data_IF_897250977875
#
_entry.id   IF_897250977875
#
_cell.length_a   1.000
_cell.length_b   1.000
_cell.length_c   1.000
_cell.angle_alpha   90.00
_cell.angle_beta   90.00
_cell.angle_gamma   90.00
#
_symmetry.space_group_name_H-M   'P 1'
#
loop_
_entity.id
_entity.type
_entity.pdbx_description
1 polymer ?
#
# COMPACT_ATOMS: atom_id res chain seq x y z
N UNK A 1 10.82 4.92 -15.05
CA UNK A 1 9.97 6.06 -14.42
C UNK A 1 10.73 6.77 -13.95
N UNK A 2 10.51 8.00 -14.81
CA UNK A 2 11.18 9.19 -14.29
C UNK A 2 9.53 9.63 -13.51
N UNK A 3 10.00 9.21 -12.33
CA UNK A 3 9.07 9.32 -11.05
C UNK A 3 9.11 10.91 -10.97
N UNK A 4 8.30 11.86 -10.71
CA UNK A 4 8.25 13.28 -9.94
C UNK A 4 9.39 13.69 -9.18
N UNK A 5 10.50 14.32 -9.90
CA UNK A 5 11.77 14.37 -9.75
C UNK A 5 11.97 15.12 -8.53
N UNK A 6 12.97 14.70 -7.78
CA UNK A 6 13.49 15.66 -6.33
C UNK A 6 13.63 16.66 -6.96
N UNK A 7 13.60 17.34 -8.44
CA UNK A 7 14.07 18.81 -8.87
C UNK A 7 12.76 19.54 -9.03
N UNK A 8 11.56 18.32 -9.45
CA UNK A 8 10.36 19.30 -9.42
C UNK A 8 9.38 20.10 -7.87
N UNK A 9 10.11 18.87 -6.89
CA UNK A 9 9.85 19.05 -5.72
C UNK A 9 10.90 20.20 -5.08
N UNK A 10 12.08 20.00 -5.46
CA UNK A 10 13.07 21.23 -5.03
C UNK A 10 12.93 22.22 -5.29
N UNK A 11 12.08 22.34 -6.39
CA UNK A 11 11.51 24.32 -7.30
C UNK A 11 10.54 24.66 -6.50
N UNK A 12 9.71 23.72 -6.54
CA UNK A 12 8.51 24.20 -5.42
C UNK A 12 8.99 24.48 -4.13
N UNK A 13 9.30 23.39 -3.71
CA UNK A 13 10.23 24.11 -1.85
C UNK A 13 10.88 25.53 -1.86
N UNK A 14 11.81 25.50 -3.25
CA UNK A 14 12.42 26.52 -3.07
C UNK A 14 11.83 28.24 -2.85
N UNK A 15 10.74 27.66 -3.72
CA UNK A 15 9.28 28.66 -4.32
C UNK A 15 8.82 28.82 -2.95
N UNK A 16 8.84 27.96 -2.06
CA UNK A 16 7.84 28.36 -0.73
C UNK A 16 6.65 28.00 -0.86
N UNK A 17 5.91 27.50 -2.33
CA UNK A 17 4.71 27.16 -2.53
C UNK A 17 4.43 26.21 -1.38
N UNK A 18 5.33 24.68 -1.29
CA UNK A 18 4.79 23.29 -0.75
C UNK A 18 4.08 23.78 0.73
N UNK A 19 5.13 25.12 1.31
CA UNK A 19 4.41 25.75 2.64
C UNK A 19 3.02 26.38 2.70
N UNK A 20 3.34 27.28 1.71
CA UNK A 20 2.66 28.49 1.88
C UNK A 20 1.11 27.82 1.54
N UNK A 21 1.09 26.89 0.69
CA UNK A 21 -0.34 26.37 0.29
C UNK A 21 -0.77 25.08 0.90
N UNK A 22 -0.22 24.73 2.19
CA UNK A 22 -0.30 23.38 2.84
C UNK A 22 -1.00 22.51 1.69
N UNK A 23 0.07 21.89 0.75
CA UNK A 23 -0.05 20.85 0.02
C UNK A 23 -0.35 19.69 0.86
N UNK A 24 -0.66 18.78 0.83
CA UNK A 24 -1.24 17.35 1.75
C UNK A 24 -0.67 16.37 0.62
N UNK A 25 -1.15 16.57 -0.36
CA UNK A 25 -1.13 15.83 -1.54
C UNK A 25 -0.52 15.63 -2.67
N UNK A 26 -0.02 14.79 -3.55
CA UNK A 26 0.68 14.69 -4.59
C UNK A 26 0.05 14.03 -5.77
N UNK A 27 -0.33 14.60 -7.06
CA UNK A 27 -0.74 13.71 -7.94
C UNK A 27 -0.05 13.57 -8.73
N UNK A 28 0.15 11.96 -9.05
CA UNK A 28 1.19 11.41 -10.12
C UNK A 28 0.55 10.55 -11.36
N UNK A 29 0.65 10.83 -12.30
CA UNK A 29 -0.07 10.80 -13.82
C UNK A 29 1.04 9.61 -14.32
N UNK A 30 0.56 8.39 -14.64
CA UNK A 30 1.25 7.41 -15.07
C UNK A 30 0.53 7.40 -16.78
N UNK A 31 1.83 7.30 -17.53
CA UNK A 31 1.72 7.12 -19.37
C UNK A 31 0.90 5.69 -19.50
N UNK A 32 -0.19 5.31 -18.85
CA UNK A 32 -0.74 4.15 -19.23
C UNK A 32 -0.57 3.26 -19.59
N UNK A 33 0.97 3.25 -19.28
CA UNK A 33 1.20 1.40 -18.83
C UNK A 33 0.64 0.88 -17.97
N UNK A 34 -0.13 0.81 -17.67
CA UNK A 34 -0.90 -0.01 -16.26
C UNK A 34 -0.50 -1.35 -15.94
N UNK A 35 -0.80 -2.23 -17.23
CA UNK A 35 -0.12 -3.18 -16.88
C UNK A 35 1.33 -3.92 -16.04
N UNK A 36 2.37 -2.67 -16.18
CA UNK A 36 3.52 -2.77 -15.93
C UNK A 36 3.90 -1.72 -14.91
N UNK A 37 3.13 -1.17 -14.17
CA UNK A 37 3.39 -0.65 -13.04
C UNK A 37 2.23 -0.18 -11.85
N UNK A 38 1.20 -0.91 -12.12
CA UNK A 38 0.39 -1.67 -11.36
C UNK A 38 0.57 -2.63 -10.52
N UNK A 39 1.43 -2.77 -9.61
CA UNK A 39 1.72 -3.46 -8.84
C UNK A 39 1.97 -3.57 -7.02
N UNK A 40 1.76 -4.28 -6.24
CA UNK A 40 1.89 -4.09 -4.74
C UNK A 40 3.10 -3.36 -4.51
N UNK A 41 4.16 -4.08 -5.19
CA UNK A 41 5.69 -3.51 -5.04
C UNK A 41 5.19 -2.01 -5.47
N UNK A 42 5.08 -1.14 -6.51
CA UNK A 42 5.14 -0.18 -6.92
C UNK A 42 4.27 0.58 -5.97
N UNK A 43 3.11 0.36 -5.56
CA UNK A 43 2.14 0.98 -4.54
C UNK A 43 2.78 1.11 -3.53
N UNK A 44 3.76 0.10 -2.34
CA UNK A 44 4.44 0.03 -1.53
C UNK A 44 4.98 0.78 -1.41
N UNK A 45 6.32 1.04 -2.74
CA UNK A 45 7.25 1.83 -3.46
C UNK A 45 6.70 3.36 -3.01
N UNK A 46 5.51 3.59 -3.41
CA UNK A 46 5.19 5.10 -3.54
C UNK A 46 4.55 5.48 -2.29
N UNK A 47 4.11 4.51 -1.06
CA UNK A 47 3.86 4.34 0.06
C UNK A 47 4.57 5.07 0.79
N UNK A 48 5.94 4.70 1.14
CA UNK A 48 7.22 4.82 1.61
C UNK A 48 8.05 5.90 1.46
N UNK A 49 7.22 6.32 0.46
CA UNK A 49 7.78 8.00 0.08
C UNK A 49 6.90 9.13 0.76
N UNK A 50 5.75 8.96 0.82
CA UNK A 50 4.77 9.66 2.50
C UNK A 50 6.06 9.41 3.97
N UNK A 51 6.82 8.38 3.50
CA UNK A 51 7.74 8.63 4.98
C UNK A 51 9.44 9.09 4.66
N UNK A 52 9.04 9.71 3.60
CA UNK A 52 10.18 10.53 3.55
C UNK A 52 10.23 12.08 4.33
N UNK A 53 11.24 12.02 5.37
CA UNK A 53 11.62 13.17 6.04
C UNK A 53 11.31 14.26 5.84
N UNK A 54 11.81 14.65 4.37
CA UNK A 54 11.27 15.96 3.76
C UNK A 54 10.11 15.77 3.20
N UNK A 55 9.41 15.10 2.61
CA UNK A 55 8.35 15.40 2.45
C UNK A 55 6.81 15.43 3.78
N UNK A 56 7.67 14.57 4.73
CA UNK A 56 6.59 14.97 6.18
C UNK A 56 7.17 16.52 6.48
N UNK A 57 8.42 17.05 6.56
CA UNK A 57 8.37 18.27 6.86
C UNK A 57 7.65 19.33 5.90
N UNK A 58 7.56 19.35 4.61
CA UNK A 58 6.53 19.97 3.97
C UNK A 58 5.10 19.75 3.91
N UNK A 59 4.82 18.62 4.91
CA UNK A 59 3.58 18.33 5.28
C UNK A 59 2.66 17.29 3.91
N UNK A 60 3.25 16.87 3.36
CA UNK A 60 2.57 16.05 2.59
C UNK A 60 2.86 14.62 3.00
N UNK A 61 1.29 14.20 3.11
CA UNK A 61 0.77 12.78 3.44
C UNK A 61 0.34 11.97 3.07
N UNK A 62 0.30 12.45 1.77
CA UNK A 62 -0.28 11.34 0.75
C UNK A 62 0.10 10.94 -1.06
N UNK A 63 0.04 10.26 -2.04
CA UNK A 63 -0.10 10.50 -3.05
C UNK A 63 -1.13 9.76 -3.87
N UNK A 64 -1.99 10.25 -5.04
CA UNK A 64 -2.88 10.23 -5.86
C UNK A 64 -2.41 9.66 -7.24
N UNK A 65 -2.12 8.47 -7.15
CA UNK A 65 -1.34 7.51 -8.48
C UNK A 65 -2.39 7.66 -9.41
N UNK A 66 -2.60 8.45 -10.91
CA UNK A 66 -3.64 8.09 -11.76
C UNK A 66 -2.77 7.44 -12.56
N UNK A 67 -3.85 6.45 -13.51
CA UNK A 67 -3.42 5.64 -15.10
C UNK A 67 -4.85 6.58 -15.77
N UNK A 68 -4.43 7.05 -16.63
CA UNK A 68 -5.12 7.12 -17.92
C UNK A 68 -5.54 5.81 -18.44
N UNK A 69 -7.06 6.07 -19.34
CA UNK A 69 -7.76 5.17 -19.65
C UNK A 69 -6.88 4.15 -20.76
N UNK A 70 -7.08 2.97 -20.56
CA UNK A 70 -6.57 1.84 -22.05
C UNK A 70 -6.34 2.46 -23.68
N UNK A 71 -5.59 2.94 -24.05
CA UNK A 71 -5.38 3.42 -25.74
C UNK A 71 -5.40 4.84 -26.05
N UNK A 72 -5.37 5.71 -24.91
CA UNK A 72 -4.89 6.87 -24.77
C UNK A 72 -3.96 7.03 -24.45
N UNK A 73 -2.73 7.97 -25.37
CA UNK A 73 -1.41 8.54 -25.38
C UNK A 73 -0.33 7.80 -25.50
N UNK A 74 -0.71 6.29 -26.04
CA UNK A 74 0.06 5.16 -26.58
C UNK A 74 0.44 5.28 -28.08
N UNK A 75 -0.08 5.70 -28.52
CA UNK A 75 -0.07 6.12 -29.96
C UNK A 75 0.51 4.69 -31.28
N UNK A 76 1.22 5.13 -32.40
CA UNK A 76 1.24 3.49 -33.06
C UNK A 76 2.36 2.73 -32.91
N UNK A 77 3.08 3.75 -31.60
CA UNK A 77 4.67 3.32 -31.64
C UNK A 77 4.54 2.02 -30.49
N UNK A 78 3.99 2.19 -29.29
CA UNK A 78 3.48 0.57 -28.40
C UNK A 78 3.19 -0.21 -28.91
N UNK A 79 2.05 -0.34 -30.02
CA UNK A 79 2.09 -1.31 -30.99
C UNK A 79 2.70 -2.42 -31.89
N UNK A 80 4.09 -1.43 -32.06
CA UNK A 80 5.04 -1.94 -32.80
C UNK A 80 5.86 -2.84 -31.93
N UNK A 81 6.16 -2.07 -30.88
CA UNK A 81 7.00 -2.76 -29.53
C UNK A 81 6.20 -4.04 -29.40
N UNK A 82 5.13 -4.03 -29.37
CA UNK A 82 4.35 -5.44 -28.59
C UNK A 82 3.69 -6.41 -29.66
N UNK A 83 4.23 -5.92 -31.27
CA UNK A 83 4.28 -7.04 -31.82
C UNK A 83 5.43 -7.46 -32.19
N UNK A 84 6.29 -6.71 -32.20
CA UNK A 84 8.32 -7.10 -32.09
C UNK A 84 8.14 -8.31 -31.33
N UNK A 85 7.89 -7.72 -29.77
CA UNK A 85 7.91 -8.82 -28.34
C UNK A 85 7.17 -10.09 -28.70
N UNK A 86 6.12 -9.52 -29.43
CA UNK A 86 5.00 -11.20 -29.73
C UNK A 86 5.67 -11.78 -30.74
N UNK A 87 5.98 -11.23 -31.48
CA UNK A 87 7.18 -12.44 -33.07
C UNK A 87 8.07 -12.92 -32.52
N UNK A 88 9.23 -12.26 -31.73
CA UNK A 88 10.18 -12.39 -31.28
C UNK A 88 9.83 -13.87 -30.06
N UNK A 89 8.96 -13.72 -29.38
CA UNK A 89 8.20 -14.91 -28.48
C UNK A 89 7.78 -16.04 -29.18
N UNK A 90 6.96 -15.73 -29.95
CA UNK A 90 6.77 -16.93 -30.81
C UNK A 90 7.60 -17.53 -31.67
N UNK A 91 8.88 -17.07 -32.29
CA UNK A 91 9.72 -17.83 -32.73
C UNK A 91 10.64 -18.45 -31.59
N UNK A 92 11.07 -17.81 -30.74
CA UNK A 92 11.96 -18.42 -29.32
C UNK A 92 10.70 -19.86 -28.84
N UNK A 93 9.54 -19.79 -28.52
CA UNK A 93 8.63 -20.48 -28.63
C UNK A 93 8.48 -21.77 -29.63
N UNK A 94 8.70 -21.68 -30.86
CA UNK A 94 8.87 -22.60 -31.87
C UNK A 94 9.88 -23.67 -32.02
N UNK A 95 11.12 -22.88 -31.82
CA UNK A 95 12.57 -23.36 -31.27
C UNK A 95 12.60 -23.94 -30.24
N UNK A 96 12.16 -24.20 -29.18
CA UNK A 96 12.18 -25.09 -28.05
C UNK A 96 10.73 -26.24 -28.46
N UNK A 97 10.07 -26.33 -29.41
CA UNK A 97 9.03 -27.27 -29.20
C UNK A 97 9.22 -28.68 -29.79
N UNK A 98 9.23 -29.54 -29.48
CA UNK A 98 9.89 -31.04 -29.65
C UNK A 98 8.85 -31.41 -30.91
N UNK A 99 9.82 -31.72 -31.99
CA UNK A 99 9.66 -32.15 -33.71
C UNK A 99 9.86 -30.97 -34.41
N UNK A 100 10.05 -30.07 -34.03
CA UNK A 100 10.38 -28.70 -35.28
C UNK A 100 11.57 -29.02 -36.14
N UNK A 101 11.34 -28.99 -37.01
CA UNK A 101 12.81 -29.29 -37.85
C UNK A 101 13.29 -27.73 -37.98
N UNK A 102 14.52 -27.61 -37.42
CA UNK A 102 15.65 -26.53 -37.15
C UNK A 102 15.20 -25.97 -38.58
N UNK A 103 14.57 -26.06 -39.85
CA UNK A 103 14.52 -24.94 -41.21
C UNK A 103 13.13 -23.90 -40.55
N UNK A 104 12.46 -24.43 -39.32
CA UNK A 104 11.47 -23.32 -38.73
C UNK A 104 11.75 -21.74 -37.86
N UNK A 105 13.52 -22.31 -37.34
CA UNK A 105 13.85 -21.48 -36.71
C UNK A 105 14.42 -19.96 -37.47
N UNK A 106 14.58 -19.10 -36.97
CA UNK A 106 14.55 -18.09 -37.73
C UNK A 106 16.72 -18.29 -38.26
N UNK A 107 17.35 -18.48 -39.32
CA UNK A 107 17.89 -18.60 -39.75
C UNK A 107 18.75 -16.88 -39.81
N UNK A 108 20.22 -17.14 -39.41
CA UNK A 108 20.76 -16.10 -39.17
C UNK A 108 22.29 -16.50 -40.23
N UNK A 109 22.08 -15.49 -41.32
CA UNK A 109 22.70 -16.04 -42.13
C UNK A 109 22.79 -17.07 -43.04
N UNK A 110 21.80 -17.67 -42.50
CA UNK A 110 21.85 -19.24 -43.44
C UNK A 110 21.89 -20.47 -42.15
N UNK A 111 21.75 -20.12 -41.10
CA UNK A 111 22.01 -21.30 -39.90
C UNK A 111 20.78 -20.63 -39.45
N UNK A 112 20.10 -21.88 -39.29
CA UNK A 112 19.27 -22.12 -37.61
C UNK A 112 19.43 -21.90 -36.28
N UNK A 113 19.16 -20.57 -36.03
CA UNK A 113 20.06 -20.20 -34.48
C UNK A 113 18.85 -20.05 -33.75
N UNK A 114 18.93 -20.10 -32.57
CA UNK A 114 17.96 -20.45 -30.85
C UNK A 114 18.03 -18.84 -30.57
N UNK A 115 17.46 -17.96 -30.22
CA UNK A 115 17.56 -16.38 -30.09
C UNK A 115 18.03 -17.11 -28.73
N UNK A 116 19.68 -16.75 -28.28
CA UNK A 116 19.98 -16.84 -27.15
C UNK A 116 20.81 -15.98 -26.35
N UNK A 117 21.01 -14.52 -27.18
CA UNK A 117 21.58 -13.65 -27.01
C UNK A 117 21.08 -12.38 -27.37
N UNK A 118 21.27 -11.01 -27.01
CA UNK A 118 20.44 -9.99 -27.07
C UNK A 118 20.97 -9.89 -28.51
N UNK A 119 21.96 -9.68 -29.28
CA UNK A 119 22.65 -9.57 -30.54
C UNK A 119 21.73 -10.91 -31.79
N UNK A 120 21.72 -11.99 -31.10
CA UNK A 120 20.61 -12.98 -32.23
C UNK A 120 19.19 -12.11 -32.33
N UNK A 121 18.40 -11.72 -30.90
CA UNK A 121 17.26 -10.81 -31.26
C UNK A 121 17.57 -9.40 -31.97
N UNK A 122 18.73 -8.90 -31.87
CA UNK A 122 18.85 -7.92 -33.25
C UNK A 122 18.77 -8.31 -34.67
N UNK A 123 19.33 -9.48 -34.69
CA UNK A 123 19.35 -9.70 -35.40
C UNK A 123 18.19 -10.75 -36.58
N UNK A 124 17.68 -11.38 -35.72
CA UNK A 124 16.34 -11.76 -35.75
C UNK A 124 15.01 -10.37 -36.53
N UNK A 125 15.14 -9.46 -35.64
CA UNK A 125 14.10 -8.59 -35.44
C UNK A 125 14.88 -7.36 -36.73
N UNK A 126 16.11 -7.28 -37.08
CA UNK A 126 16.36 -6.62 -38.56
C UNK A 126 15.89 -7.31 -39.46
N UNK A 127 15.81 -8.74 -39.80
CA UNK A 127 15.81 -9.85 -41.09
C UNK A 127 14.30 -9.82 -40.95
N UNK A 128 13.38 -9.65 -39.99
CA UNK A 128 11.97 -9.60 -40.13
C UNK A 128 11.23 -8.36 -40.23
N UNK A 129 11.84 -7.28 -39.70
CA UNK A 129 11.18 -6.32 -39.67
C UNK A 129 11.35 -5.39 -40.68
N UNK A 130 12.88 -4.65 -40.88
CA UNK A 130 14.18 -4.01 -41.54
C UNK A 130 14.33 -4.86 -42.96
N UNK A 131 13.53 -5.29 -43.82
CA UNK A 131 13.68 -5.43 -45.47
C UNK A 131 12.52 -4.55 -46.18
N UNK A 132 12.71 -4.59 -47.71
CA UNK A 132 12.69 -3.81 -48.59
C UNK A 132 10.70 -4.63 -49.01
N UNK A 133 10.91 -6.14 -48.87
CA UNK A 133 9.74 -6.55 -48.43
C UNK A 133 8.60 -6.34 -47.86
N UNK A 134 9.01 -6.05 -45.99
CA UNK A 134 8.19 -6.10 -45.45
C UNK A 134 7.67 -4.31 -45.92
N UNK A 135 8.39 -3.48 -45.73
CA UNK A 135 8.48 -2.02 -46.54
C UNK A 135 7.20 -2.05 -47.76
N UNK A 136 7.19 -2.51 -48.64
CA UNK A 136 6.56 -2.99 -49.61
C UNK A 136 5.07 -3.53 -49.53
N UNK A 137 4.90 -4.28 -48.31
CA UNK A 137 4.05 -4.92 -47.81
C UNK A 137 3.40 -4.06 -47.18
N UNK A 138 3.32 -3.10 -46.43
CA UNK A 138 2.90 -1.72 -45.67
C UNK A 138 3.09 -0.73 -46.17
N UNK A 139 3.36 -0.49 -47.36
CA UNK A 139 3.47 1.21 -48.20
C UNK A 139 2.25 1.79 -48.03
N UNK A 140 1.27 1.40 -47.87
CA UNK A 140 0.12 2.09 -47.12
C UNK A 140 -0.75 2.29 -45.72
N UNK A 141 0.19 1.32 -45.26
CA UNK A 141 0.33 1.81 -43.94
C UNK A 141 0.55 3.04 -43.08
N UNK A 142 0.43 3.13 -42.03
CA UNK A 142 0.83 4.94 -40.91
C UNK A 142 2.21 4.51 -40.68
N UNK A 143 2.65 2.91 -40.62
CA UNK A 143 4.02 2.60 -40.50
C UNK A 143 4.36 1.75 -41.80
N UNK A 144 5.00 2.25 -42.90
CA UNK A 144 5.46 2.06 -43.97
C UNK A 144 7.36 1.49 -44.10
N UNK A 145 7.62 1.47 -43.15
CA UNK A 145 9.03 1.11 -42.69
C UNK A 145 9.98 1.45 -41.32
N UNK A 146 9.90 -0.12 -40.91
CA UNK A 146 11.17 -0.29 -39.80
C UNK A 146 12.04 -0.62 -39.91
N UNK A 147 13.32 0.16 -39.35
CA UNK A 147 14.84 0.25 -38.99
C UNK A 147 15.02 -0.22 -37.91
N UNK A 148 15.65 -1.56 -37.88
CA UNK A 148 16.35 -2.04 -36.07
C UNK A 148 18.07 -1.39 -35.99
N UNK A 149 18.23 -0.69 -35.26
CA UNK A 149 19.16 -0.02 -34.93
C UNK A 149 20.29 -0.88 -33.72
N UNK A 150 21.16 -1.17 -33.54
CA UNK A 150 21.97 -2.05 -33.18
C UNK A 150 22.30 -0.92 -32.04
N UNK A 151 22.14 -0.63 -31.11
CA UNK A 151 22.69 0.56 -29.99
C UNK A 151 23.61 -0.35 -29.16
N UNK A 152 24.85 -0.78 -29.48
CA UNK A 152 25.73 -1.18 -28.48
C UNK A 152 26.33 -0.55 -27.72
N UNK A 153 25.98 -0.70 -26.20
CA UNK A 153 26.37 0.30 -25.10
C UNK A 153 27.88 -0.18 -25.26
N UNK A 154 28.68 0.61 -25.45
CA UNK A 154 30.41 0.34 -25.22
C UNK A 154 30.19 0.52 -23.31
N UNK A 155 29.96 -0.03 -22.59
CA UNK A 155 30.07 -0.15 -21.46
C UNK A 155 29.28 -1.24 -20.76
N UNK A 156 29.83 -2.00 -19.72
CA UNK A 156 29.58 -3.44 -18.99
C UNK A 156 27.60 -3.19 -18.98
N UNK A 157 26.53 -3.80 -19.33
CA UNK A 157 25.49 -3.92 -18.72
C UNK A 157 25.75 -3.75 -17.39
N UNK A 158 25.24 -2.95 -16.15
CA UNK A 158 25.31 -3.12 -15.12
C UNK A 158 24.53 -4.28 -14.40
N UNK A 159 25.30 -4.83 -13.78
CA UNK A 159 25.05 -6.09 -13.09
C UNK A 159 23.54 -6.64 -13.29
N UNK A 160 23.29 -7.69 -14.02
CA UNK A 160 22.07 -8.39 -14.00
C UNK A 160 21.31 -8.39 -12.89
N UNK A 161 20.31 -7.13 -12.55
CA UNK A 161 19.56 -7.23 -11.38
C UNK A 161 18.66 -8.44 -11.12
N UNK A 162 19.54 -9.42 -10.69
CA UNK A 162 18.66 -10.18 -9.81
C UNK A 162 17.09 -10.15 -9.19
N UNK A 163 16.21 -10.32 -10.08
CA UNK A 163 14.83 -10.23 -9.59
C UNK A 163 14.27 -10.92 -9.07
N UNK A 164 15.06 -12.32 -8.66
CA UNK A 164 14.66 -13.78 -7.91
C UNK A 164 14.42 -13.60 -6.65
N UNK A 165 15.18 -12.35 -5.93
CA UNK A 165 14.99 -11.97 -4.80
C UNK A 165 14.18 -10.96 -4.43
N UNK A 166 13.49 -10.12 -5.66
CA UNK A 166 12.78 -9.17 -4.98
C UNK A 166 11.13 -9.94 -4.17
N UNK A 167 11.35 -9.02 -3.09
CA UNK A 167 9.90 -9.83 -2.32
C UNK A 167 8.84 -9.55 -2.77
N UNK A 168 7.85 -10.88 -2.47
CA UNK A 168 6.57 -10.28 -3.06
C UNK A 168 5.80 -9.42 -1.96
N UNK A 169 4.83 -8.85 -2.70
CA UNK A 169 4.00 -7.65 -1.85
C UNK A 169 2.45 -7.99 -1.97
N UNK A 170 1.88 -7.81 -0.77
CA UNK A 170 0.45 -7.58 -0.85
C UNK A 170 0.23 -6.93 -1.85
N UNK A 171 -1.08 -7.12 -2.34
CA UNK A 171 -1.65 -6.06 -3.71
C UNK A 171 -3.19 -5.99 -3.46
N UNK A 172 -3.42 -5.01 -3.95
CA UNK A 172 -5.31 -4.46 -3.57
C UNK A 172 -5.88 -5.60 -4.80
N UNK A 173 -6.97 -6.37 -4.36
CA UNK A 173 -7.92 -7.26 -5.41
C UNK A 173 -8.43 -6.41 -6.58
N UNK A 174 -8.02 -7.23 -7.48
CA UNK A 174 -8.09 -6.66 -8.91
C UNK A 174 -7.64 -5.29 -9.33
N UNK A 175 -6.11 -5.00 -8.49
CA UNK A 175 -5.16 -3.91 -9.08
C UNK A 175 -5.33 -3.49 -10.31
N UNK A 176 -5.80 -4.33 -11.29
CA UNK A 176 -5.47 -3.98 -12.90
C UNK A 176 -6.92 -3.86 -13.08
N UNK A 177 -7.80 -3.47 -12.51
CA UNK A 177 -9.72 -2.81 -12.85
C UNK A 177 -9.31 -1.36 -12.44
N UNK A 178 -8.68 -1.02 -11.33
CA UNK A 178 -8.54 0.33 -10.99
C UNK A 178 -7.53 1.20 -12.07
N UNK A 179 -8.23 2.70 -12.29
CA UNK A 179 -7.46 3.40 -12.76
C UNK A 179 -6.77 4.52 -11.81
N UNK A 180 -7.18 4.59 -10.84
CA UNK A 180 -6.64 5.73 -9.45
C UNK A 180 -6.64 5.02 -8.44
N UNK A 181 -5.68 5.30 -7.57
CA UNK A 181 -4.98 5.44 -6.31
C UNK A 181 -4.79 6.12 -5.03
N UNK A 182 -5.31 6.30 -3.59
CA UNK A 182 -4.56 7.37 -2.91
C UNK A 182 -3.52 6.51 -2.10
N UNK A 183 -2.30 6.60 -1.77
CA UNK A 183 -1.40 6.08 -1.57
C UNK A 183 -1.30 7.10 -0.07
N UNK A 184 -1.38 6.44 1.25
CA UNK A 184 -1.12 6.84 2.29
C UNK A 184 0.63 6.17 2.86
N UNK A 185 0.80 6.27 4.01
CA UNK A 185 2.02 6.02 4.56
C UNK A 185 1.86 3.93 5.04
N UNK A 186 3.05 3.58 5.47
CA UNK A 186 2.57 1.96 6.05
C UNK A 186 2.04 1.08 4.93
N UNK A 187 1.97 1.76 3.70
CA UNK A 187 1.83 0.60 2.80
C UNK A 187 -0.09 0.44 2.36
N UNK A 188 -0.49 1.93 3.01
CA UNK A 188 -1.69 2.18 3.29
C UNK A 188 -2.38 2.48 1.53
N UNK A 189 -3.21 1.76 0.50
CA UNK A 189 -3.90 2.27 -0.54
C UNK A 189 -5.23 1.96 -0.74
N UNK A 190 -6.10 3.04 -0.99
CA UNK A 190 -7.25 3.06 -1.72
C UNK A 190 -7.77 2.49 -3.32
N UNK A 191 -8.05 1.96 -3.34
CA UNK A 191 -8.82 2.31 -4.80
C UNK A 191 -9.70 3.19 -4.87
N UNK A 192 -9.85 4.18 -5.96
CA UNK A 192 -10.78 4.89 -6.22
C UNK A 192 -11.75 4.67 -7.68
N UNK A 193 -12.97 3.58 -7.02
CA UNK A 193 -13.75 2.83 -7.87
C UNK A 193 -14.28 3.80 -9.00
N UNK A 194 -14.35 5.27 -8.63
CA UNK A 194 -15.29 6.39 -9.36
C UNK A 194 -14.19 7.52 -9.33
N UNK A 195 -13.77 8.57 -10.60
CA UNK A 195 -12.97 9.33 -10.56
C UNK A 195 -13.53 10.44 -11.93
N UNK A 196 -14.18 11.33 -11.36
CA UNK A 196 -13.76 12.44 -12.63
C UNK A 196 -12.48 13.08 -12.67
N UNK A 197 -11.87 13.74 -13.59
CA UNK A 197 -10.67 14.36 -13.65
C UNK A 197 -11.32 16.38 -13.45
N UNK A 198 -12.56 16.65 -13.20
CA UNK A 198 -13.30 17.46 -12.91
C UNK A 198 -12.54 18.04 -11.62
N UNK A 199 -12.31 19.36 -11.54
CA UNK A 199 -11.72 20.38 -10.84
C UNK A 199 -11.76 20.05 -8.88
N UNK A 200 -13.23 19.93 -8.91
CA UNK A 200 -13.77 19.57 -7.37
C UNK A 200 -13.21 17.97 -7.11
N UNK A 201 -13.37 17.28 -7.49
CA UNK A 201 -12.76 15.77 -7.68
C UNK A 201 -11.30 15.78 -7.46
N UNK A 202 -10.39 16.02 -8.17
CA UNK A 202 -8.94 16.73 -8.08
C UNK A 202 -8.86 17.17 -6.33
N UNK A 203 -9.70 18.23 -6.05
CA UNK A 203 -9.62 18.89 -4.88
C UNK A 203 -10.19 17.89 -3.78
N UNK A 204 -10.81 17.14 -3.77
CA UNK A 204 -11.73 16.26 -3.12
C UNK A 204 -10.84 15.23 -2.88
N UNK A 205 -9.83 14.23 -3.88
CA UNK A 205 -9.09 13.15 -3.50
C UNK A 205 -7.95 13.95 -2.99
N UNK A 206 -7.42 15.09 -3.75
CA UNK A 206 -6.14 15.91 -2.80
C UNK A 206 -6.22 16.06 -1.64
N UNK A 207 -7.48 16.26 -0.38
CA UNK A 207 -8.01 16.72 0.53
C UNK A 207 -7.78 15.62 1.29
N UNK A 208 -7.43 14.32 0.87
CA UNK A 208 -7.75 13.05 1.51
C UNK A 208 -9.04 12.64 2.03
N UNK A 209 -9.29 11.08 2.50
CA UNK A 209 -9.99 11.54 3.73
C UNK A 209 -9.57 12.42 5.16
N UNK A 210 -10.16 13.05 5.12
CA UNK A 210 -10.29 14.12 6.29
C UNK A 210 -11.05 13.97 7.14
N UNK A 211 -10.49 13.51 8.90
CA UNK A 211 -11.18 13.50 9.14
C UNK A 211 -12.27 14.44 9.69
N UNK A 212 -12.62 15.43 9.20
CA UNK A 212 -13.33 16.83 8.53
C UNK A 212 -13.93 16.74 7.71
N UNK A 213 -13.73 16.14 6.22
CA UNK A 213 -15.31 15.93 5.46
C UNK A 213 -16.21 15.68 5.36
N UNK A 214 -16.94 16.85 5.63
CA UNK A 214 -18.47 16.84 6.22
C UNK A 214 -18.90 16.15 4.76
N UNK A 215 -18.54 15.45 3.92
CA UNK A 215 -18.93 14.64 3.35
C UNK A 215 -19.88 12.84 4.33
N UNK A 216 -21.34 13.25 4.18
CA UNK A 216 -21.64 12.09 4.50
C UNK A 216 -21.36 10.96 4.03
N UNK A 217 -20.37 9.92 5.18
CA UNK A 217 -19.90 8.63 4.24
C UNK A 217 -21.17 7.93 4.52
N UNK A 218 -21.91 7.47 2.94
CA UNK A 218 -22.85 6.61 3.32
C UNK A 218 -22.27 5.16 3.04
N UNK A 219 -21.33 4.79 3.81
CA UNK A 219 -20.76 3.53 3.95
C UNK A 219 -21.55 2.25 3.55
N UNK A 220 -21.67 1.99 2.73
CA UNK A 220 -22.20 1.00 1.86
C UNK A 220 -21.09 -0.33 2.34
N UNK A 221 -21.86 -1.25 3.36
CA UNK A 221 -21.32 -2.37 4.93
C UNK A 221 -20.92 -3.34 3.50
N UNK A 222 -22.00 -3.69 2.74
CA UNK A 222 -21.01 -5.04 1.61
C UNK A 222 -20.00 -5.28 1.20
N UNK A 223 -19.21 -4.13 1.11
CA UNK A 223 -18.54 -3.53 -0.67
C UNK A 223 -17.11 -2.77 -0.24
N UNK A 224 -16.73 -2.95 1.59
CA UNK A 224 -15.69 -1.99 1.57
C UNK A 224 -15.21 -0.92 0.83
N UNK A 225 -15.99 0.22 0.90
CA UNK A 225 -16.00 1.28 -0.08
C UNK A 225 -16.45 2.56 0.85
N UNK A 226 -15.74 3.51 0.86
CA UNK A 226 -16.25 4.43 1.46
C UNK A 226 -16.88 5.88 0.18
N UNK A 227 -18.22 5.79 0.35
CA UNK A 227 -18.67 6.74 -1.10
C UNK A 227 -18.58 8.38 -0.37
N UNK A 228 -18.49 9.06 -0.78
CA UNK A 228 -18.42 10.48 -0.75
C UNK A 228 -19.26 11.11 -1.74
N UNK A 229 -20.48 12.16 -1.72
CA UNK A 229 -20.25 13.03 -2.92
C UNK A 229 -19.33 14.13 -3.03
N UNK A 230 -18.68 14.29 -4.30
CA UNK A 230 -17.88 15.69 -4.39
C UNK A 230 -18.69 16.97 -4.77
N UNK A 231 -18.93 17.91 -4.04
CA UNK A 231 -19.95 19.00 -4.10
C UNK A 231 -19.42 19.81 -5.60
N UNK A 232 -20.38 20.39 -6.46
CA UNK A 232 -19.72 20.99 -8.16
C UNK A 232 -19.23 19.59 -8.85
N UNK A 233 -19.37 18.43 -8.83
CA UNK A 233 -18.77 17.31 -9.59
C UNK A 233 -19.47 16.97 -10.94
N UNK A 234 -18.65 17.84 -12.19
CA UNK A 234 -19.70 17.70 -13.41
C UNK A 234 -19.86 15.98 -13.69
N UNK A 235 -19.57 14.97 -12.95
CA UNK A 235 -19.74 13.91 -13.20
C UNK A 235 -21.18 13.15 -12.77
N UNK A 236 -21.18 14.04 -11.29
CA UNK A 236 -22.21 13.16 -10.29
C UNK A 236 -23.51 14.40 -10.81
N UNK A 237 -23.30 15.41 -11.23
CA UNK A 237 -24.36 15.90 -11.28
C UNK A 237 -25.24 15.39 -13.23
N UNK A 238 -24.66 14.67 -13.56
CA UNK A 238 -24.74 13.75 -14.67
C UNK A 238 -25.29 12.22 -14.56
N UNK A 239 -25.18 11.57 -13.03
CA UNK A 239 -25.37 10.73 -12.91
C UNK A 239 -25.69 10.08 -10.95
N UNK A 240 -26.93 10.66 -10.63
CA UNK A 240 -27.25 10.77 -9.65
C UNK A 240 -26.46 9.37 -8.50
N UNK A 241 -26.86 8.33 -9.66
CA UNK A 241 -26.07 6.92 -8.98
C UNK A 241 -24.20 6.66 -9.03
N UNK A 242 -23.73 7.27 -9.47
CA UNK A 242 -22.03 7.69 -9.04
C UNK A 242 -21.72 8.58 -7.91
N UNK A 243 -21.91 7.79 -6.57
CA UNK A 243 -21.02 8.35 -5.83
C UNK A 243 -19.43 8.44 -5.70
N UNK A 244 -18.75 9.50 -5.45
CA UNK A 244 -17.75 9.06 -5.93
C UNK A 244 -17.04 7.91 -4.60
N UNK A 245 -16.11 6.87 -4.46
CA UNK A 245 -16.29 5.45 -3.45
C UNK A 245 -14.80 5.97 -3.57
N UNK A 246 -14.02 5.32 -2.52
CA UNK A 246 -12.56 5.08 -2.17
C UNK A 246 -12.67 3.14 -1.67
N UNK A 247 -12.64 2.63 -2.19
CA UNK A 247 -12.35 1.09 -1.87
C UNK A 247 -10.88 1.33 -1.03
N UNK A 248 -11.18 0.66 0.37
CA UNK A 248 -10.09 0.19 1.02
C UNK A 248 -10.03 -1.54 1.59
N UNK A 249 -11.05 -2.41 0.88
CA UNK A 249 -10.72 -3.31 1.32
C UNK A 249 -9.35 -3.50 0.62
N UNK A 250 -9.04 -4.90 1.37
CA UNK A 250 -7.08 -5.21 0.97
C UNK A 250 -6.28 -3.70 0.66
N UNK A 251 -6.44 -3.30 1.39
CA UNK A 251 -5.53 -1.48 0.97
C UNK A 251 -4.40 -1.79 1.48
N UNK A 252 -3.82 -2.79 2.02
CA UNK A 252 -2.70 -2.97 1.98
C UNK A 252 -1.34 -3.16 1.13
N UNK A 253 -0.19 -2.86 0.50
CA UNK A 253 0.57 -3.08 -0.01
C UNK A 253 1.79 -3.53 0.53
N UNK A 254 2.22 -4.57 1.08
CA UNK A 254 3.34 -4.95 2.43
C UNK A 254 4.25 -5.84 1.52
N UNK A 255 5.57 -5.61 2.30
CA UNK A 255 6.26 -6.87 1.32
C UNK A 255 5.74 -8.00 2.30
N UNK A 256 6.00 -9.22 1.97
CA UNK A 256 5.55 -10.98 2.69
C UNK A 256 6.95 -11.41 3.11
N UNK A 257 7.82 -10.64 2.21
CA UNK A 257 9.10 -11.33 2.83
C UNK A 257 10.68 -10.64 2.81
N UNK A 258 12.05 -10.78 3.59
CA UNK A 258 13.30 -10.41 2.71
C UNK A 258 13.17 -9.24 3.86
N UNK A 259 14.58 -8.42 3.49
CA UNK A 259 14.85 -7.05 4.24
C UNK A 259 14.01 -5.96 4.53
N UNK A 260 13.16 -6.36 3.44
CA UNK A 260 11.87 -4.81 3.48
C UNK A 260 11.54 -5.05 4.92
N UNK A 261 11.02 -6.83 4.85
CA UNK A 261 10.09 -7.22 5.82
C UNK A 261 10.52 -7.20 7.75
N UNK A 262 11.62 -7.14 7.71
CA UNK A 262 12.40 -7.36 8.45
C UNK A 262 12.71 -6.04 9.27
N UNK A 263 12.91 -4.92 8.21
CA UNK A 263 13.26 -3.33 8.22
C UNK A 263 11.83 -2.62 8.86
N UNK A 264 10.77 -3.36 8.47
CA UNK A 264 9.52 -3.07 8.63
C UNK A 264 9.29 -3.46 10.13
N UNK A 265 9.49 -4.66 10.31
CA UNK A 265 8.88 -4.95 11.48
C UNK A 265 9.90 -4.10 12.81
N UNK A 266 11.11 -4.25 12.38
CA UNK A 266 12.04 -3.47 13.05
C UNK A 266 11.58 -1.92 14.11
N UNK A 267 11.27 -1.23 12.69
CA UNK A 267 10.84 0.05 12.77
C UNK A 267 9.27 -0.18 13.80
N UNK A 268 8.40 -0.92 13.21
CA UNK A 268 7.64 -1.42 14.31
C UNK A 268 7.47 -1.52 15.86
N UNK A 269 8.38 -2.52 15.71
CA UNK A 269 8.99 -2.90 17.36
C UNK A 269 9.69 -1.39 18.06
N UNK A 270 10.91 -1.05 17.31
CA UNK A 270 11.21 0.50 18.29
C UNK A 270 10.17 1.14 18.00
N UNK A 271 8.76 1.68 17.65
CA UNK A 271 8.04 2.52 17.49
C UNK A 271 7.30 2.04 18.82
N UNK A 272 6.72 0.84 18.95
CA UNK A 272 6.50 0.05 20.26
C UNK A 272 7.38 0.42 21.41
N UNK A 273 8.50 0.17 21.39
CA UNK A 273 9.22 0.66 22.29
C UNK A 273 8.97 1.62 22.81
N UNK A 274 9.41 2.75 22.17
CA UNK A 274 8.99 4.17 22.31
C UNK A 274 7.98 4.31 22.65
N UNK A 275 6.94 3.70 22.63
CA UNK A 275 5.30 4.13 22.86
C UNK A 275 5.18 3.67 24.55
N UNK A 276 5.53 2.40 24.59
CA UNK A 276 5.48 1.75 26.11
C UNK A 276 6.46 2.60 27.15
N UNK A 277 7.71 3.25 26.82
CA UNK A 277 8.75 4.11 27.42
C UNK A 277 7.80 5.48 27.95
N UNK A 278 7.06 5.65 27.46
CA UNK A 278 6.15 7.11 28.27
C UNK A 278 4.44 6.77 28.12
N UNK A 279 4.26 5.48 28.60
CA UNK A 279 3.18 4.69 29.01
C UNK A 279 3.30 5.05 30.87
N UNK A 280 2.82 5.69 31.62
CA UNK A 280 1.89 5.76 33.37
C UNK A 280 1.46 4.42 33.33
N UNK A 281 1.20 4.22 34.86
CA UNK A 281 0.76 3.01 35.42
C UNK A 281 -1.00 4.31 35.22
N UNK A 282 -2.22 3.51 34.44
CA UNK A 282 -3.39 3.33 34.46
C UNK A 282 -3.55 4.23 32.88
N UNK A 283 -2.52 4.19 32.27
CA UNK A 283 -2.74 4.97 30.79
C UNK A 283 -3.26 3.74 30.06
N UNK A 284 -4.02 3.85 29.34
CA UNK A 284 -4.99 3.30 27.86
C UNK A 284 -4.02 2.85 26.79
N UNK A 285 -3.75 1.65 26.28
CA UNK A 285 -2.85 1.70 25.40
C UNK A 285 -3.24 0.32 24.41
N UNK A 286 -3.23 0.27 23.27
CA UNK A 286 -3.09 -1.46 22.07
C UNK A 286 -1.68 -1.88 22.05
N UNK A 287 -2.31 -2.91 21.64
CA UNK A 287 -1.19 -4.32 22.02
C UNK A 287 -1.97 -5.01 20.74
N UNK A 288 -0.49 -5.10 19.03
CA UNK A 288 -1.32 -6.33 18.53
C UNK A 288 -1.14 -7.62 19.58
N UNK A 289 -1.84 -8.51 19.48
CA UNK A 289 -2.06 -9.83 19.87
C UNK A 289 -1.36 -10.72 18.73
N UNK A 290 -1.01 -11.59 19.67
CA UNK A 290 -0.57 -13.39 19.47
C UNK A 290 -1.08 -13.89 17.65
N UNK A 291 -2.40 -13.38 17.96
CA UNK A 291 -3.42 -14.04 16.46
C UNK A 291 -3.20 -12.40 15.76
N UNK A 292 -2.27 -12.38 14.63
CA UNK A 292 -2.10 -11.64 13.37
C UNK A 292 -3.40 -10.48 13.32
N UNK A 293 -3.59 -9.63 13.49
CA UNK A 293 -4.51 -8.84 13.09
C UNK A 293 -5.61 -8.55 13.93
N UNK A 294 -5.66 -8.95 15.81
CA UNK A 294 -6.40 -8.36 16.76
C UNK A 294 -5.47 -7.15 17.56
N UNK A 295 -6.30 -6.17 17.78
CA UNK A 295 -5.66 -5.02 18.59
C UNK A 295 -6.39 -5.19 19.86
N UNK A 296 -5.53 -5.69 20.82
CA UNK A 296 -6.59 -5.54 21.92
C UNK A 296 -6.30 -4.22 22.79
N UNK A 297 -7.31 -3.85 23.77
CA UNK A 297 -7.17 -2.57 24.39
C UNK A 297 -6.64 -3.37 25.74
N UNK A 298 -5.92 -2.27 26.23
CA UNK A 298 -4.73 -2.96 28.14
C UNK A 298 -5.03 -1.34 28.28
N UNK A 299 -4.60 -1.25 30.03
CA UNK A 299 -4.66 -0.53 30.95
C UNK A 299 -3.22 -0.86 31.25
N UNK A 300 -1.91 0.07 31.01
CA UNK A 300 -0.72 0.02 31.84
C UNK A 300 -0.45 -0.35 33.37
N UNK A 301 0.15 -1.27 33.57
CA UNK A 301 0.62 -1.13 35.24
C UNK A 301 1.98 -0.74 35.55
N UNK A 302 1.68 -0.21 36.85
CA UNK A 302 3.34 -0.02 37.45
C UNK A 302 3.60 -1.76 38.15
N UNK A 303 5.05 -1.85 37.74
CA UNK A 303 5.72 -3.19 37.50
C UNK A 303 5.63 -3.55 38.55
N UNK A 304 6.46 -2.64 39.85
CA UNK A 304 6.17 -3.30 41.37
C UNK A 304 4.87 -2.70 41.74
N UNK A 305 3.92 -3.98 42.31
CA UNK A 305 2.70 -3.35 43.44
C UNK A 305 2.67 -2.25 44.29
N UNK A 306 4.23 -2.37 44.88
CA UNK A 306 4.24 -1.85 46.31
C UNK A 306 4.46 0.01 46.23
N UNK A 307 4.55 0.23 44.69
CA UNK A 307 5.11 1.62 43.92
C UNK A 307 4.26 1.92 42.92
N UNK A 308 2.97 2.34 43.01
CA UNK A 308 2.35 3.32 41.98
C UNK A 308 2.99 3.78 41.24
N UNK A 309 3.92 5.01 41.90
CA UNK A 309 4.62 6.03 40.73
C UNK A 309 6.14 5.21 39.73
N UNK A 310 6.07 3.96 40.26
CA UNK A 310 6.70 2.93 39.39
C UNK A 310 6.59 2.94 38.09
N UNK A 311 7.91 2.88 36.92
CA UNK A 311 7.91 2.61 35.38
C UNK A 311 6.73 1.73 35.19
N UNK A 312 6.26 1.53 34.11
CA UNK A 312 5.38 0.48 33.19
C UNK A 312 5.87 -0.53 32.59
N UNK A 313 7.52 -0.17 32.51
CA UNK A 313 8.73 -0.92 31.62
C UNK A 313 9.94 -1.14 32.48
N UNK A 314 10.34 -2.52 32.28
CA UNK A 314 11.27 -3.05 32.45
C UNK A 314 12.08 -3.63 31.88
N UNK A 315 13.69 -3.34 31.87
CA UNK A 315 14.62 -4.36 30.85
C UNK A 315 15.15 -6.08 31.75
N UNK A 316 14.88 -6.29 31.09
CA UNK A 316 15.05 -7.47 31.17
C UNK A 316 16.33 -7.89 31.05
N UNK A 317 17.34 -8.33 32.08
CA UNK A 317 18.93 -7.85 32.30
C UNK A 317 19.67 -9.43 32.65
N UNK A 318 19.30 -10.59 32.71
CA UNK A 318 19.47 -11.69 32.88
C UNK A 318 19.76 -12.48 31.37
N UNK A 319 20.94 -13.50 31.53
CA UNK A 319 21.33 -13.99 30.07
C UNK A 319 20.25 -15.26 29.98
N UNK A 320 19.73 -15.56 30.91
CA UNK A 320 18.38 -17.09 30.52
C UNK A 320 17.44 -16.28 30.26
N UNK A 321 16.85 -17.02 29.26
CA UNK A 321 15.58 -16.43 28.74
C UNK A 321 14.39 -17.10 30.08
N UNK A 322 13.50 -15.97 30.57
CA UNK A 322 12.78 -15.94 31.50
C UNK A 322 11.03 -16.62 30.46
N UNK A 323 10.47 -16.88 30.95
CA UNK A 323 9.18 -17.62 30.39
C UNK A 323 8.07 -16.70 31.99
N UNK A 324 7.36 -16.05 31.44
CA UNK A 324 6.27 -15.03 32.17
C UNK A 324 4.89 -15.34 31.53
N UNK A 325 4.45 -16.35 32.04
CA UNK A 325 2.65 -16.44 31.71
C UNK A 325 2.64 -16.54 30.41
N UNK A 326 3.53 -17.61 29.82
CA UNK A 326 3.75 -17.97 28.16
C UNK A 326 4.72 -17.06 27.34
N UNK A 327 5.09 -16.06 27.76
CA UNK A 327 5.71 -14.87 26.85
C UNK A 327 7.43 -15.24 27.27
N UNK A 328 8.02 -15.59 26.59
CA UNK A 328 9.36 -15.80 26.43
C UNK A 328 10.18 -14.61 26.39
N UNK A 329 10.48 -14.06 27.35
CA UNK A 329 11.79 -12.85 26.96
C UNK A 329 13.48 -13.18 27.57
N UNK A 330 14.00 -12.39 26.54
CA UNK A 330 15.56 -12.67 26.29
C UNK A 330 16.39 -11.44 26.92
N UNK A 331 17.39 -11.53 26.96
CA UNK A 331 18.26 -10.50 27.33
C UNK A 331 18.38 -9.26 27.05
N UNK A 332 17.69 -7.68 27.63
CA UNK A 332 17.64 -6.62 27.16
C UNK A 332 16.12 -6.19 26.26
N UNK A 333 15.54 -7.46 25.80
CA UNK A 333 13.60 -7.27 26.45
C UNK A 333 13.37 -6.39 26.97
N UNK A 334 12.39 -5.36 26.60
CA UNK A 334 11.59 -4.34 27.36
C UNK A 334 10.01 -4.78 27.57
N UNK A 335 9.70 -5.54 29.18
CA UNK A 335 8.62 -5.72 29.42
C UNK A 335 7.87 -5.24 29.70
N UNK A 336 6.70 -5.09 29.54
CA UNK A 336 5.83 -3.79 30.05
C UNK A 336 4.36 -4.77 30.35
N UNK A 337 3.81 -4.10 31.81
CA UNK A 337 3.30 -5.09 32.94
C UNK A 337 2.11 -4.33 32.12
N UNK A 338 0.44 -4.97 31.75
CA UNK A 338 -0.47 -4.27 31.22
C UNK A 338 -1.60 -5.23 32.18
N UNK A 339 -3.12 -4.75 31.82
CA UNK A 339 -4.32 -5.40 32.24
C UNK A 339 -4.95 -5.40 31.14
N UNK A 340 -5.52 -6.81 30.41
CA UNK A 340 -6.45 -6.52 28.95
C UNK A 340 -7.78 -6.27 29.70
N UNK A 341 -8.36 -6.16 28.66
CA UNK A 341 -10.11 -5.92 28.23
C UNK A 341 -10.70 -6.88 27.69
N UNK A 342 -11.68 -7.63 27.99
CA UNK A 342 -11.92 -8.95 27.36
C UNK A 342 -13.33 -8.53 27.33
N UNK A 343 -14.08 -8.93 26.12
CA UNK A 343 -15.53 -8.44 26.20
C UNK A 343 -16.42 -9.47 26.98
N UNK A 344 -17.55 -8.92 27.49
CA UNK A 344 -18.03 -9.48 28.76
C UNK A 344 -19.37 -10.27 27.97
N UNK A 345 -19.18 -10.35 27.11
CA UNK A 345 -20.35 -11.00 26.45
C UNK A 345 -21.94 -10.54 26.07
N UNK A 346 -21.69 -8.62 26.97
CA UNK A 346 -23.05 -8.27 26.40
C UNK A 346 -23.26 -7.38 25.07
N UNK A 347 -22.01 -8.08 24.25
CA UNK A 347 -22.08 -7.80 22.87
C UNK A 347 -22.41 -5.90 22.47
N UNK A 348 -22.86 -5.87 21.62
CA UNK A 348 -22.69 -4.53 20.75
C UNK A 348 -24.09 -3.51 21.71
N UNK A 349 -24.06 -2.70 22.24
CA UNK A 349 -25.16 -1.34 23.03
C UNK A 349 -24.68 0.23 21.69
N UNK A 350 -26.40 0.55 21.43
CA UNK A 350 -26.34 1.96 20.62
C UNK A 350 -26.31 2.57 22.04
N UNK A 351 -25.36 3.72 22.18
CA UNK A 351 -25.58 4.62 23.30
C UNK A 351 -26.29 5.79 22.76
N UNK A 352 -27.74 5.69 23.68
CA UNK A 352 -29.14 6.13 23.39
C UNK A 352 -28.42 8.11 23.34
N UNK A 353 -27.57 8.58 24.01
CA UNK A 353 -27.21 10.16 23.82
C UNK A 353 -26.66 10.81 22.16
N UNK A 354 -25.71 9.50 22.31
CA UNK A 354 -24.66 10.14 20.86
C UNK A 354 -25.01 9.33 19.66
N UNK A 355 -26.20 8.34 19.48
CA UNK A 355 -26.63 7.24 18.78
C UNK A 355 -25.27 6.23 17.93
N UNK A 356 -24.18 6.21 18.74
CA UNK A 356 -22.73 5.42 18.29
C UNK A 356 -23.16 3.98 18.96
N UNK A 357 -22.59 2.89 18.44
CA UNK A 357 -22.38 1.83 18.77
C UNK A 357 -21.09 1.54 19.47
N UNK A 358 -21.42 1.12 20.86
CA UNK A 358 -20.17 0.84 21.56
C UNK A 358 -20.65 -0.64 22.03
N UNK A 359 -19.40 -1.14 22.34
CA UNK A 359 -19.05 -2.29 23.08
C UNK A 359 -18.28 -1.95 24.88
N UNK A 360 -18.85 -2.75 26.15
CA UNK A 360 -18.84 -2.83 27.18
C UNK A 360 -17.41 -3.77 26.90
N UNK A 361 -16.55 -3.29 27.44
CA UNK A 361 -15.51 -4.42 28.06
C UNK A 361 -14.64 -4.74 29.41
N UNK A 362 -14.74 -5.30 29.99
CA UNK A 362 -14.68 -5.79 31.25
C UNK A 362 -13.05 -5.86 31.56
N UNK A 363 -12.29 -5.08 32.73
CA UNK A 363 -10.93 -5.36 32.75
C UNK A 363 -10.72 -6.85 33.29
N UNK A 364 -9.69 -7.62 32.66
CA UNK A 364 -9.23 -9.01 33.57
C UNK A 364 -8.69 -8.88 34.69
N UNK A 365 -8.70 -9.75 35.65
CA UNK A 365 -8.35 -9.96 36.91
C UNK A 365 -6.69 -10.32 37.32
N UNK A 366 -6.36 -10.72 35.92
CA UNK A 366 -5.05 -10.75 35.71
C UNK A 366 -4.00 -9.66 35.42
N UNK A 367 -3.02 -9.16 35.79
CA UNK A 367 -1.75 -8.27 35.19
C UNK A 367 -1.08 -9.37 34.07
N UNK A 368 -0.35 -9.38 33.12
CA UNK A 368 0.18 -9.80 32.33
C UNK A 368 1.11 -8.87 31.69
N UNK A 369 2.59 -9.58 31.21
CA UNK A 369 3.56 -9.30 30.74
C UNK A 369 4.29 -9.20 29.33
N UNK A 370 3.67 -8.17 28.55
CA UNK A 370 4.07 -7.90 27.15
C UNK A 370 5.36 -7.84 26.85
N UNK A 371 5.56 -7.94 25.42
CA UNK A 371 7.04 -7.28 24.34
C UNK A 371 6.48 -5.96 24.66
N UNK A 372 7.21 -4.97 24.87
CA UNK A 372 7.29 -3.27 24.62
C UNK A 372 7.23 -3.10 22.37
N UNK A 373 7.88 -4.37 22.12
CA UNK A 373 7.44 -4.26 20.57
C UNK A 373 6.42 -4.15 20.11
N UNK A 374 5.09 -5.00 20.93
CA UNK A 374 3.83 -5.34 20.95
C UNK A 374 2.75 -4.06 20.80
N UNK A 375 3.15 -3.02 21.39
CA UNK A 375 2.29 -1.62 21.61
C UNK A 375 2.53 -0.94 19.83
N UNK A 376 0.98 -0.34 19.81
CA UNK A 376 1.30 0.66 18.62
C UNK A 376 0.89 1.70 18.87
N UNK A 377 1.16 3.07 18.24
CA UNK A 377 0.62 4.03 18.64
C UNK A 377 -1.26 4.23 18.00
N UNK A 378 -1.73 5.12 18.75
CA UNK A 378 -3.53 4.85 18.38
C UNK A 378 -4.13 4.16 17.38
N UNK A 379 -4.77 3.23 17.87
CA UNK A 379 -5.72 1.85 16.96
C UNK A 379 -6.85 3.16 15.73
N UNK A 380 -6.59 3.37 15.12
CA UNK A 380 -7.78 4.48 14.20
C UNK A 380 -9.14 3.71 14.67
N UNK A 381 -9.46 2.57 15.04
CA UNK A 381 -10.45 2.50 14.98
C UNK A 381 -11.11 2.24 16.65
N UNK A 382 -10.75 3.08 17.07
CA UNK A 382 -11.36 3.24 18.65
C UNK A 382 -11.35 4.84 18.91
N UNK A 383 -12.01 5.71 18.59
CA UNK A 383 -12.46 7.07 19.12
C UNK A 383 -12.15 7.27 20.30
N UNK A 384 -12.64 6.62 21.38
CA UNK A 384 -12.88 7.40 22.81
C UNK A 384 -13.15 6.02 23.63
N UNK A 385 -11.98 6.53 24.54
CA UNK A 385 -12.43 5.47 25.83
C UNK A 385 -13.15 6.38 27.08
N UNK A 386 -14.42 5.78 27.33
CA UNK A 386 -15.48 6.20 28.70
C UNK A 386 -15.20 5.46 29.44
N UNK A 387 -14.27 5.78 31.17
CA UNK A 387 -14.55 4.95 31.92
C UNK A 387 -15.58 4.75 32.49
N UNK A 388 -15.78 4.24 33.47
CA UNK A 388 -17.19 3.66 34.51
C UNK A 388 -16.30 3.66 35.42
N UNK A 389 -16.95 4.01 37.04
CA UNK A 389 -16.71 3.11 38.41
C UNK A 389 -17.15 1.71 38.09
N UNK A 390 -16.21 1.04 38.59
CA UNK A 390 -16.28 -0.57 38.94
C UNK A 390 -15.82 -1.42 37.65
N UNK A 391 -14.37 -0.79 36.81
CA UNK A 391 -13.60 -1.87 36.21
C UNK A 391 -14.01 -2.20 34.94
N UNK A 392 -15.30 -1.77 34.61
CA UNK A 392 -15.81 -1.61 33.06
C UNK A 392 -15.81 -0.28 32.22
N UNK A 393 -15.42 -0.36 31.05
CA UNK A 393 -14.74 0.59 29.93
C UNK A 393 -16.20 0.24 28.79
N UNK A 394 -16.86 1.65 28.30
CA UNK A 394 -17.20 1.34 27.34
C UNK A 394 -16.44 2.32 26.52
N UNK A 395 -16.54 1.64 25.09
CA UNK A 395 -15.02 1.97 24.11
C UNK A 395 -16.31 2.46 23.38
N UNK A 396 -16.21 3.78 22.28
CA UNK A 396 -16.56 4.02 21.22
C UNK A 396 -15.84 3.87 20.02
N UNK A 397 -16.49 2.68 19.62
CA UNK A 397 -15.92 1.87 18.11
C UNK A 397 -16.01 2.52 16.93
N UNK A 398 -14.87 2.82 16.11
CA UNK A 398 -14.60 3.45 15.02
C UNK A 398 -15.99 3.07 14.16
N UNK A 399 -16.64 3.83 13.37
CA UNK A 399 -17.38 3.63 12.42
C UNK A 399 -17.67 2.90 11.57
N UNK A 400 -15.94 2.10 11.55
CA UNK A 400 -15.94 0.93 10.57
C UNK A 400 -16.04 -0.60 10.95
N UNK A 401 -16.03 -0.27 12.66
CA UNK A 401 -16.14 -1.86 13.34
C UNK A 401 -17.57 -1.90 13.97
N UNK A 402 -18.16 -0.20 14.16
CA UNK A 402 -19.53 -0.02 14.11
C UNK A 402 -20.86 -0.89 12.81
N UNK A 403 -20.07 -1.22 11.81
CA UNK A 403 -20.65 -1.29 10.56
C UNK A 403 -20.67 -3.82 11.10
N UNK A 404 -19.78 -3.76 11.44
CA UNK A 404 -19.37 -5.32 11.45
C UNK A 404 -20.28 -5.84 12.63
N UNK A 405 -20.52 -4.81 13.75
CA UNK A 405 -21.46 -5.38 14.74
C UNK A 405 -22.79 -5.16 14.27
N UNK A 406 -23.31 -4.30 13.13
CA UNK A 406 -24.89 -4.05 12.68
C UNK A 406 -24.89 -5.75 11.96
N UNK A 407 -24.12 -5.94 11.16
CA UNK A 407 -23.99 -7.58 10.76
C UNK A 407 -24.27 -8.58 11.78
N UNK A 408 -23.87 -8.50 12.68
CA UNK A 408 -23.69 -9.70 13.88
C UNK A 408 -25.18 -9.99 14.61
N UNK A 409 -26.13 -8.62 14.77
CA UNK A 409 -27.10 -8.50 15.87
C UNK A 409 -28.39 -8.96 14.12
N UNK A 410 -27.99 -8.80 12.95
CA UNK A 410 -29.10 -9.42 12.14
C UNK A 410 -28.83 -10.88 11.70
#
# INVERSE_FOLDING_TARGET
MQHFSDEELNVLDKKGILKAQKIRALIVHSDNASQHFKSGKSLYWLSSKTEDPRLKELGILSFVWQFGAPGHGKGPWDGIAGMAKSWLRRVMMRAEAPGVEKSDVVKLDGVATVIGTPHQCYQALKHHFATDEWATKHKEKTICRIEVLWAWKTGSLGPTIDRSCDPDHDSPAQVNAHYSFLVQHGGFVAKQMHGCWCLPCVASVLAGPAEETKCVPDFNEHAGYFHYRVPGCLGAESRADKIFALDVADSRCLPKAGRLLEERNARICKAGVQVAQKLKPGDYCFIEGRIPEELMLAKAQAIDHADRGAPCVRTHKTKKMVNMEGIKFRNNDKMVKVRYFEEDGSGYTKDEATGKWCRTLTLTDADVYVHASEFRERNPKIVEVQGREGGSVRVKISRNEEARVLQKCR
#
